data_IF_612861771617
#
_entry.id   IF_612861771617
#
_cell.length_a   1.000
_cell.length_b   1.000
_cell.length_c   1.000
_cell.angle_alpha   90.00
_cell.angle_beta   90.00
_cell.angle_gamma   90.00
#
_symmetry.space_group_name_H-M   'P 1'
#
loop_
_entity.id
_entity.type
_entity.pdbx_description
1 polymer ?
#
# COMPACT_ATOMS: atom_id res chain seq x y z
N UNK A 1 -9.39 8.48 13.12
CA UNK A 1 -8.84 9.05 12.58
C UNK A 1 -8.58 8.56 11.45
N UNK A 2 -8.82 10.04 10.30
CA UNK A 2 -8.54 9.44 8.54
C UNK A 2 -7.32 9.12 8.44
N UNK A 3 -7.13 8.00 7.62
CA UNK A 3 -6.13 7.62 6.76
C UNK A 3 -5.27 8.22 5.72
N UNK A 4 -4.58 8.10 5.41
CA UNK A 4 -4.36 8.10 3.63
C UNK A 4 -3.06 7.12 3.47
N UNK A 5 -3.56 6.39 2.07
CA UNK A 5 -2.67 5.17 1.90
C UNK A 5 -1.31 6.08 1.17
N UNK A 6 -0.49 5.61 0.59
CA UNK A 6 0.33 5.59 -0.77
C UNK A 6 0.94 4.26 -0.98
N UNK A 7 0.43 4.09 -1.89
CA UNK A 7 1.68 2.60 -2.52
C UNK A 7 2.73 3.31 -3.87
N UNK A 8 3.88 2.62 -3.57
CA UNK A 8 4.95 2.55 -4.73
C UNK A 8 4.61 1.49 -5.24
N UNK A 9 4.84 1.19 -6.33
CA UNK A 9 4.83 -0.58 -7.32
C UNK A 9 5.68 -0.66 -7.92
N UNK A 10 6.55 -1.71 -7.54
CA UNK A 10 7.61 -2.58 -8.11
C UNK A 10 7.11 -3.43 -8.85
N UNK A 11 7.50 -4.41 -9.90
CA UNK A 11 7.59 -5.67 -10.47
C UNK A 11 7.49 -6.70 -9.51
N UNK A 12 7.89 -6.91 -8.23
CA UNK A 12 7.96 -7.85 -7.36
C UNK A 12 6.73 -7.13 -5.94
N UNK A 13 7.11 -5.97 -5.80
CA UNK A 13 6.56 -5.67 -4.23
C UNK A 13 5.49 -4.31 -4.77
N UNK A 14 5.02 -4.10 -3.60
CA UNK A 14 4.28 -3.03 -2.98
C UNK A 14 4.62 -2.12 -1.96
N UNK A 15 5.58 -1.24 -1.92
CA UNK A 15 5.88 -0.34 -0.79
C UNK A 15 4.52 0.83 -0.51
N UNK A 16 4.25 0.09 0.80
CA UNK A 16 2.72 0.90 1.09
C UNK A 16 3.33 1.93 2.36
N UNK A 17 2.85 2.95 2.16
CA UNK A 17 3.00 4.62 3.72
C UNK A 17 1.83 5.07 4.04
N UNK A 18 1.29 4.75 5.26
CA UNK A 18 0.23 5.30 5.77
C UNK A 18 0.45 6.10 6.85
N UNK A 19 -0.23 7.33 6.38
CA UNK A 19 -0.37 8.80 7.02
C UNK A 19 -1.42 9.13 8.16
N UNK A 20 -1.85 9.48 8.96
CA UNK A 20 -0.61 10.57 9.65
C UNK A 20 0.87 9.55 10.63
N UNK A 21 -0.09 8.08 10.65
CA UNK A 21 0.56 7.14 11.51
C UNK A 21 2.03 6.80 11.56
N UNK A 22 2.69 7.45 10.19
CA UNK A 22 4.25 6.75 9.51
C UNK A 22 4.51 5.61 9.53
N UNK A 23 3.34 4.84 9.27
CA UNK A 23 3.69 3.22 9.19
C UNK A 23 4.35 3.31 8.05
N UNK A 24 5.18 2.05 7.57
CA UNK A 24 5.61 1.51 6.33
C UNK A 24 5.74 0.36 6.02
N UNK A 25 5.64 -0.53 5.10
CA UNK A 25 5.96 -1.84 5.23
C UNK A 25 5.63 -2.09 3.36
N UNK A 26 6.15 -3.41 3.45
CA UNK A 26 6.00 -4.25 1.85
C UNK A 26 5.61 -4.88 2.38
N UNK A 27 4.43 -5.15 0.70
CA UNK A 27 4.16 -6.87 0.29
C UNK A 27 4.46 -7.29 -1.17
N UNK A 28 4.34 -8.32 -1.73
CA UNK A 28 4.47 -8.57 -2.70
C UNK A 28 3.56 -8.52 -3.73
N UNK A 29 3.70 -7.81 -4.85
CA UNK A 29 3.30 -7.42 -6.22
C UNK A 29 2.43 -8.95 -6.47
N UNK A 30 1.64 -8.96 -5.94
CA UNK A 30 0.80 -10.81 -6.59
C UNK A 30 -0.13 -10.79 -5.30
N UNK A 31 -1.26 -11.81 -5.78
CA UNK A 31 -2.69 -12.00 -5.21
C UNK A 31 -2.11 -12.28 -3.61
N UNK A 32 -1.14 -13.04 -3.17
CA UNK A 32 -0.77 -13.59 -1.77
C UNK A 32 -0.65 -12.13 -0.61
N UNK A 33 0.60 -10.86 -1.73
CA UNK A 33 0.70 -9.71 -1.00
C UNK A 33 -0.71 -9.06 -0.74
N UNK A 34 -1.21 -9.15 -1.49
CA UNK A 34 -2.71 -7.90 -2.07
C UNK A 34 -3.55 -8.47 -0.53
N UNK A 35 -3.51 -9.86 -0.22
CA UNK A 35 -4.37 -10.77 0.97
C UNK A 35 -3.90 -9.59 1.91
N UNK A 36 -2.62 -9.85 2.26
CA UNK A 36 -2.48 -9.48 3.52
C UNK A 36 -1.77 -7.78 3.56
N UNK A 37 -1.99 -7.03 2.40
CA UNK A 37 -1.76 -5.78 2.78
C UNK A 37 -3.25 -5.48 2.94
N UNK A 38 -4.59 -6.09 2.18
CA UNK A 38 -5.92 -5.87 3.10
C UNK A 38 -6.50 -6.08 4.34
N UNK A 39 -5.79 -7.22 4.75
CA UNK A 39 -5.73 -7.38 6.12
C UNK A 39 -5.24 -6.30 7.25
N UNK A 40 -4.00 -5.71 6.68
CA UNK A 40 -3.71 -4.39 7.39
C UNK A 40 -4.27 -3.42 7.51
N UNK A 41 -4.82 -3.16 5.81
CA UNK A 41 -5.48 -2.10 6.20
C UNK A 41 -6.66 -1.85 6.96
N UNK A 42 -7.18 -2.88 7.09
CA UNK A 42 -8.89 -2.67 7.75
C UNK A 42 -8.74 -2.39 9.32
N UNK A 43 -7.49 -2.19 9.97
CA UNK A 43 -7.33 -1.46 11.07
C UNK A 43 -7.64 0.30 10.93
N UNK A 44 -7.30 0.46 9.97
CA UNK A 44 -7.33 1.78 9.51
C UNK A 44 -8.83 2.73 8.99
N UNK A 45 -9.03 3.31 8.90
CA UNK A 45 -10.19 4.57 8.72
C UNK A 45 -9.74 4.75 7.21
N UNK A 46 -9.42 4.53 6.63
CA UNK A 46 -8.84 5.13 5.16
C UNK A 46 -10.25 5.82 4.35
N UNK A 47 -9.51 6.93 4.00
CA UNK A 47 -10.62 7.65 3.47
C UNK A 47 -10.02 8.13 1.54
N UNK A 48 -8.58 7.69 1.43
CA UNK A 48 -7.40 7.72 0.57
C UNK A 48 -6.37 6.61 -0.04
N UNK A 49 -6.50 6.08 -1.21
CA UNK A 49 -5.22 6.05 -1.72
C UNK A 49 -4.89 6.16 -2.76
N UNK A 50 -3.80 6.42 -2.76
CA UNK A 50 -2.78 6.90 -4.28
C UNK A 50 -1.68 5.44 -4.14
N UNK A 51 -1.69 5.83 -6.06
CA UNK A 51 -0.83 4.13 -6.34
C UNK A 51 -0.11 5.30 -7.17
N UNK A 52 1.29 5.01 -6.91
CA UNK A 52 1.98 5.65 -8.61
C UNK A 52 1.55 4.93 -9.76
N UNK A 53 1.34 5.38 -10.63
CA UNK A 53 1.35 5.14 -12.01
C UNK A 53 2.81 4.22 -12.32
N UNK A 54 2.59 2.93 -13.02
CA UNK A 54 3.72 1.72 -13.49
C UNK A 54 4.54 2.60 -14.61
N UNK A 55 5.43 3.14 -14.52
CA UNK A 55 5.99 4.15 -16.03
C UNK A 55 6.74 2.28 -16.97
N UNK A 56 5.97 1.19 -16.54
CA UNK A 56 6.54 0.34 -17.27
C UNK A 56 7.61 -0.78 -16.23
N UNK A 57 7.17 -1.00 -15.08
CA UNK A 57 7.95 -1.50 -14.19
C UNK A 57 9.29 -1.65 -13.97
N UNK A 58 10.43 -1.08 -13.30
CA UNK A 58 11.99 -0.99 -13.29
C UNK A 58 12.29 -2.00 -13.42
#
# INVERSE_FOLDING_TARGET
MLSSVGIDTAKATLEICIKPQKIRFEVANNSAGFEVLLERLKDFNISRVLIEATGGYE
#
